data_IF_690945737559
#
_entry.id   IF_690945737559
#
_cell.length_a   1.000
_cell.length_b   1.000
_cell.length_c   1.000
_cell.angle_alpha   90.00
_cell.angle_beta   90.00
_cell.angle_gamma   90.00
#
_symmetry.space_group_name_H-M   'P 1'
#
loop_
_entity.id
_entity.type
_entity.pdbx_description
1 polymer ?
#
# COMPACT_ATOMS: atom_id res chain seq x y z
N UNK A 1 -17.88 10.56 42.75
CA UNK A 1 -18.72 10.04 41.83
C UNK A 1 -18.77 10.84 40.13
N UNK A 2 -18.33 10.70 38.96
CA UNK A 2 -17.28 9.37 39.02
C UNK A 2 -16.21 9.74 37.74
N UNK A 3 -14.88 9.04 38.04
CA UNK A 3 -13.81 9.93 37.22
C UNK A 3 -13.66 8.47 36.03
N UNK A 4 -14.60 8.34 35.24
CA UNK A 4 -14.67 7.07 34.40
C UNK A 4 -14.83 7.44 32.99
N UNK A 5 -14.85 8.76 32.15
CA UNK A 5 -15.26 8.91 31.14
C UNK A 5 -14.39 9.66 30.24
N UNK A 6 -12.84 9.65 30.64
CA UNK A 6 -11.73 10.13 30.15
C UNK A 6 -10.73 9.33 29.69
N UNK A 7 -10.60 8.12 30.02
CA UNK A 7 -10.02 7.40 29.27
C UNK A 7 -9.85 6.35 27.85
N UNK A 8 -10.60 6.64 27.22
CA UNK A 8 -11.30 5.67 26.10
C UNK A 8 -11.06 6.58 24.58
N UNK A 9 -10.59 7.63 24.66
CA UNK A 9 -10.07 8.51 23.55
C UNK A 9 -8.77 8.84 22.78
N UNK A 10 -8.15 7.89 23.27
CA UNK A 10 -6.51 8.69 22.65
C UNK A 10 -5.92 6.78 21.84
N UNK A 11 -7.42 6.09 21.41
CA UNK A 11 -6.67 4.54 20.87
C UNK A 11 -6.88 4.80 19.53
N UNK A 12 -7.25 5.49 18.85
CA UNK A 12 -8.08 5.56 17.47
C UNK A 12 -6.94 6.02 16.73
N UNK A 13 -5.75 6.91 17.73
CA UNK A 13 -4.55 8.19 17.06
C UNK A 13 -2.79 7.77 16.34
N UNK A 14 -2.96 6.22 17.03
CA UNK A 14 -1.63 5.82 17.18
C UNK A 14 -0.64 5.55 16.02
N UNK A 15 -1.38 5.20 14.73
CA UNK A 15 -1.27 4.60 13.81
C UNK A 15 -0.30 5.08 12.59
N UNK A 16 -0.70 6.74 12.45
CA UNK A 16 -0.19 7.43 11.68
C UNK A 16 1.04 8.24 11.95
N UNK A 17 1.70 8.23 12.95
CA UNK A 17 2.72 8.83 13.46
C UNK A 17 4.11 8.05 14.01
N UNK A 18 4.81 6.94 13.69
CA UNK A 18 5.93 7.27 13.98
C UNK A 18 6.74 6.44 12.74
N UNK A 19 7.16 6.94 11.76
CA UNK A 19 8.72 6.64 11.29
C UNK A 19 9.02 7.49 10.31
N UNK A 20 10.32 8.41 11.25
CA UNK A 20 11.37 9.32 10.76
C UNK A 20 11.63 10.30 11.55
N UNK A 21 12.02 9.65 13.02
CA UNK A 21 12.99 10.31 13.53
C UNK A 21 14.16 10.21 13.99
N UNK A 22 15.36 10.33 12.89
CA UNK A 22 17.00 10.11 12.91
C UNK A 22 18.01 11.82 12.59
N UNK A 23 18.55 11.35 13.70
CA UNK A 23 18.89 13.16 13.75
C UNK A 23 19.99 14.06 13.14
N UNK A 24 19.82 15.14 12.85
CA UNK A 24 21.04 15.91 13.13
C UNK A 24 20.98 17.23 13.10
N UNK A 25 21.13 17.78 14.31
CA UNK A 25 22.11 18.92 14.69
C UNK A 25 22.50 20.11 13.97
N UNK A 26 22.58 21.51 14.15
CA UNK A 26 23.53 22.50 14.23
C UNK A 26 23.15 23.98 13.98
N UNK A 27 22.86 24.56 14.50
CA UNK A 27 23.29 25.98 14.82
C UNK A 27 23.26 27.14 13.27
N UNK A 28 22.76 28.71 13.52
CA UNK A 28 22.79 29.29 14.95
C UNK A 28 21.80 30.39 13.70
N UNK A 29 21.67 31.85 14.04
CA UNK A 29 20.47 32.44 13.94
C UNK A 29 21.13 33.62 12.59
N UNK A 30 20.33 34.36 11.97
CA UNK A 30 20.53 35.86 11.17
C UNK A 30 19.93 36.10 10.12
N UNK A 31 19.09 37.48 10.87
CA UNK A 31 19.01 38.24 9.83
C UNK A 31 18.13 38.45 9.11
N UNK A 32 16.94 39.34 9.57
CA UNK A 32 15.72 39.61 8.50
C UNK A 32 16.36 40.62 7.22
N UNK A 33 15.19 40.29 5.93
CA UNK A 33 15.32 41.51 5.49
C UNK A 33 14.13 41.22 4.52
N UNK A 34 12.88 42.19 4.36
CA UNK A 34 11.60 41.87 3.79
C UNK A 34 12.23 42.39 2.19
N UNK A 35 11.70 41.92 1.55
CA UNK A 35 11.34 42.14 0.09
C UNK A 35 10.19 41.68 -0.21
N UNK A 36 9.09 41.99 -1.47
CA UNK A 36 7.64 41.41 -1.46
C UNK A 36 7.52 40.18 -2.23
N UNK A 37 6.14 39.85 -2.20
CA UNK A 37 4.85 38.71 -2.82
C UNK A 37 5.13 38.83 -4.39
N UNK A 38 5.97 37.15 -4.21
CA UNK A 38 5.67 36.52 -5.49
C UNK A 38 4.43 35.72 -4.84
N UNK A 39 3.74 35.79 -6.11
CA UNK A 39 2.31 35.14 -6.09
C UNK A 39 2.43 34.10 -6.13
N UNK A 40 3.14 32.51 -5.38
CA UNK A 40 2.96 31.63 -5.57
C UNK A 40 2.41 30.59 -6.67
N UNK A 41 1.47 31.03 -7.79
CA UNK A 41 0.64 29.94 -8.58
C UNK A 41 1.13 28.40 -7.96
N UNK A 42 0.25 27.89 -7.62
CA UNK A 42 0.47 26.70 -7.17
C UNK A 42 1.19 25.54 -8.74
N UNK A 43 2.63 25.56 -8.02
CA UNK A 43 3.34 24.70 -9.15
C UNK A 43 2.10 23.51 -9.54
N UNK A 44 2.28 23.48 -10.44
CA UNK A 44 1.55 22.05 -10.80
C UNK A 44 2.44 21.23 -10.22
N UNK A 45 1.74 19.64 -10.16
CA UNK A 45 2.84 18.88 -9.85
C UNK A 45 2.96 18.16 -11.15
N UNK A 46 4.60 18.10 -10.66
CA UNK A 46 4.97 17.70 -11.95
C UNK A 46 4.93 16.33 -12.55
N UNK A 47 4.22 16.55 -13.25
CA UNK A 47 3.34 15.36 -14.01
C UNK A 47 4.56 15.40 -15.60
N UNK A 48 5.81 14.77 -15.24
CA UNK A 48 6.99 14.27 -16.46
C UNK A 48 7.46 13.55 -16.44
N UNK A 49 7.13 12.24 -16.49
CA UNK A 49 7.65 11.18 -16.95
C UNK A 49 6.89 10.40 -17.27
N UNK A 50 7.14 9.16 -17.87
CA UNK A 50 6.81 8.52 -19.05
C UNK A 50 5.82 7.66 -18.58
N UNK A 51 3.81 7.59 -18.70
CA UNK A 51 3.46 6.71 -17.79
C UNK A 51 3.37 5.09 -17.65
N UNK A 52 3.93 4.99 -16.03
CA UNK A 52 4.39 3.37 -16.03
C UNK A 52 3.33 2.44 -17.19
N UNK A 53 3.63 1.15 -17.11
CA UNK A 53 3.32 0.56 -18.27
C UNK A 53 2.06 -0.27 -17.32
N UNK A 54 2.02 -0.77 -16.09
CA UNK A 54 1.18 -1.47 -15.36
C UNK A 54 0.39 -0.58 -14.52
N UNK A 55 0.74 0.60 -14.10
CA UNK A 55 0.18 0.65 -12.70
C UNK A 55 -0.17 2.53 -13.40
N UNK A 56 0.04 3.08 -14.46
CA UNK A 56 0.26 4.26 -15.41
C UNK A 56 0.05 5.14 -14.21
N UNK A 57 -0.48 6.40 -13.97
CA UNK A 57 -0.55 7.86 -13.02
C UNK A 57 -0.95 7.40 -11.84
N UNK A 58 -1.55 5.82 -11.40
CA UNK A 58 -1.57 6.00 -10.06
C UNK A 58 -0.48 6.22 -9.15
N UNK A 59 0.64 5.55 -8.92
CA UNK A 59 1.83 6.44 -7.90
C UNK A 59 1.49 7.73 -7.66
N UNK A 60 1.49 8.59 -8.63
CA UNK A 60 1.35 10.28 -8.80
C UNK A 60 -0.29 10.80 -7.95
N UNK A 61 -0.81 9.81 -8.48
CA UNK A 61 -2.41 10.37 -7.68
C UNK A 61 -2.50 9.94 -6.10
N UNK A 62 -1.99 8.81 -5.65
CA UNK A 62 -1.44 8.36 -4.49
C UNK A 62 -0.69 9.76 -3.47
N UNK A 63 0.33 9.96 -4.16
CA UNK A 63 1.19 10.92 -3.62
C UNK A 63 0.59 11.89 -3.64
N UNK A 64 -0.55 12.90 -4.69
CA UNK A 64 -1.02 13.89 -4.45
C UNK A 64 -2.26 13.76 -3.25
N UNK A 65 -2.64 12.58 -3.55
CA UNK A 65 -3.11 12.35 -2.17
C UNK A 65 -3.15 12.53 -0.57
N UNK A 66 -2.01 11.57 -0.58
CA UNK A 66 -0.67 11.90 0.66
C UNK A 66 -0.36 13.53 1.03
N UNK A 67 0.22 13.87 0.45
CA UNK A 67 0.67 15.05 0.37
C UNK A 67 -0.23 16.36 0.71
N UNK A 68 -1.64 16.20 0.01
CA UNK A 68 -2.78 17.14 0.66
C UNK A 68 -3.76 16.74 2.12
N UNK A 69 -3.33 15.38 2.68
CA UNK A 69 -3.84 14.23 3.38
C UNK A 69 -3.01 15.32 4.85
N UNK A 70 -1.75 15.35 4.10
CA UNK A 70 -0.74 15.81 5.55
C UNK A 70 -1.07 17.24 6.02
N UNK A 71 -0.89 18.37 4.86
CA UNK A 71 -1.38 19.75 4.60
C UNK A 71 -2.54 20.21 5.51
N UNK A 72 -3.41 19.59 5.06
CA UNK A 72 -4.93 19.38 5.74
C UNK A 72 -4.83 18.72 7.60
N UNK A 73 -4.26 17.76 7.61
CA UNK A 73 -4.06 17.94 9.18
C UNK A 73 -2.98 18.93 9.34
N UNK A 74 -2.31 19.14 9.03
CA UNK A 74 -1.34 20.53 9.64
C UNK A 74 -2.37 21.36 10.27
N UNK A 75 -3.71 22.14 9.11
CA UNK A 75 -4.11 22.61 9.33
C UNK A 75 -4.87 22.57 10.40
N UNK A 76 -5.37 20.75 10.53
CA UNK A 76 -6.88 20.71 11.57
C UNK A 76 -6.04 20.99 13.10
N UNK A 77 -4.37 20.61 13.26
CA UNK A 77 -3.93 20.79 14.56
C UNK A 77 -3.76 22.09 14.45
N UNK A 78 -3.22 22.82 13.94
CA UNK A 78 -3.19 24.82 14.50
C UNK A 78 -4.57 24.74 14.68
N UNK A 79 -5.82 24.58 13.73
CA UNK A 79 -7.16 24.73 14.50
C UNK A 79 -7.64 24.89 15.34
N UNK A 80 -7.62 23.43 15.81
CA UNK A 80 -8.06 22.84 17.00
C UNK A 80 -6.92 23.38 18.26
N UNK A 81 -5.87 24.07 18.12
CA UNK A 81 -5.06 24.64 19.13
C UNK A 81 -5.52 25.94 19.32
N UNK A 82 -5.83 26.55 18.05
CA UNK A 82 -6.46 28.39 18.45
C UNK A 82 -8.35 28.28 18.54
N UNK A 83 -8.70 27.86 18.04
CA UNK A 83 -10.52 28.07 18.12
C UNK A 83 -10.81 25.81 17.56
N UNK A 84 -11.26 26.12 18.82
CA UNK A 84 -11.80 24.44 18.99
C UNK A 84 -13.00 24.34 18.06
N UNK A 85 -14.12 25.38 17.50
CA UNK A 85 -15.37 25.15 16.88
C UNK A 85 -15.09 25.17 15.39
N UNK A 86 -14.21 26.00 15.14
CA UNK A 86 -13.26 25.60 13.75
C UNK A 86 -12.61 24.64 13.42
N UNK A 87 -12.04 24.14 14.21
CA UNK A 87 -10.77 22.70 14.34
C UNK A 87 -12.47 21.74 14.37
N UNK A 88 -13.08 21.71 14.32
CA UNK A 88 -14.40 20.57 14.72
C UNK A 88 -15.01 20.84 13.69
N UNK A 89 -15.00 21.93 12.90
CA UNK A 89 -16.19 21.81 10.82
C UNK A 89 -15.00 21.70 10.35
N UNK A 90 -13.89 21.61 10.63
CA UNK A 90 -12.55 21.59 9.44
C UNK A 90 -12.09 20.33 9.78
N UNK A 91 -12.47 19.14 10.44
CA UNK A 91 -12.04 18.31 10.80
C UNK A 91 -13.15 17.36 9.72
N UNK A 92 -14.77 18.05 9.75
CA UNK A 92 -15.50 17.35 8.61
C UNK A 92 -14.84 17.51 7.31
N UNK A 93 -14.59 18.60 7.09
CA UNK A 93 -13.93 19.07 5.90
C UNK A 93 -13.15 18.01 5.61
N UNK A 94 -11.69 17.54 6.53
CA UNK A 94 -10.81 16.38 5.91
C UNK A 94 -11.16 15.17 5.75
N UNK A 95 -12.44 14.70 6.57
CA UNK A 95 -13.18 13.80 6.43
C UNK A 95 -13.48 13.22 4.76
N UNK A 96 -14.45 14.70 4.43
CA UNK A 96 -15.00 14.68 3.19
C UNK A 96 -14.02 14.44 2.38
N UNK A 97 -13.10 15.26 2.33
CA UNK A 97 -11.42 15.26 1.28
C UNK A 97 -11.00 14.03 0.78
N UNK A 98 -10.74 13.18 2.15
CA UNK A 98 -10.49 11.79 1.82
C UNK A 98 -11.34 10.78 1.31
N UNK A 99 -12.56 10.98 1.83
CA UNK A 99 -13.63 10.38 1.16
C UNK A 99 -13.45 10.46 -0.64
N UNK A 100 -13.64 11.78 -0.75
CA UNK A 100 -13.17 12.68 -2.80
C UNK A 100 -12.13 12.08 -3.05
N UNK A 101 -11.15 11.95 -2.50
CA UNK A 101 -9.53 11.08 -3.17
C UNK A 101 -9.92 9.70 -3.10
N UNK A 102 -10.33 9.06 -2.53
CA UNK A 102 -10.84 7.77 -2.01
C UNK A 102 -11.90 7.30 -3.66
N UNK A 103 -12.61 7.79 -3.73
CA UNK A 103 -13.53 7.83 -4.77
C UNK A 103 -12.79 8.02 -6.14
N UNK A 104 -11.93 9.21 -6.18
CA UNK A 104 -11.19 9.36 -7.48
C UNK A 104 -9.78 8.54 -7.73
N UNK A 105 -9.62 7.80 -6.76
CA UNK A 105 -8.33 6.52 -7.32
C UNK A 105 -9.27 5.43 -7.64
N UNK A 106 -9.81 5.03 -6.22
CA UNK A 106 -11.12 3.81 -6.95
C UNK A 106 -11.50 3.74 -8.11
N UNK A 107 -12.32 5.04 -8.79
CA UNK A 107 -13.06 5.15 -10.80
C UNK A 107 -11.49 4.92 -11.05
N UNK A 108 -10.21 5.55 -10.93
CA UNK A 108 -9.63 5.79 -12.05
C UNK A 108 -8.84 3.98 -12.11
N UNK A 109 -8.63 3.06 -10.94
CA UNK A 109 -8.60 2.17 -10.73
C UNK A 109 -9.27 1.26 -11.84
N UNK A 110 -10.38 1.84 -11.09
CA UNK A 110 -11.50 0.75 -12.20
C UNK A 110 -11.81 0.60 -13.57
N UNK A 111 -11.10 1.96 -14.03
CA UNK A 111 -11.47 2.63 -15.70
C UNK A 111 -10.29 2.07 -16.32
N UNK A 112 -9.11 2.39 -15.69
CA UNK A 112 -7.84 2.17 -16.37
C UNK A 112 -6.83 1.13 -16.53
N UNK A 113 -7.33 0.30 -15.18
CA UNK A 113 -6.16 -0.61 -14.54
C UNK A 113 -7.11 -2.20 -13.92
N UNK A 114 -7.94 -2.01 -13.81
CA UNK A 114 -9.03 -3.61 -13.20
C UNK A 114 -8.90 -4.08 -14.61
N UNK A 115 -8.58 -5.35 -14.62
CA UNK A 115 -8.47 -6.61 -15.54
C UNK A 115 -6.33 -6.42 -16.28
N UNK A 116 -5.98 -5.74 -16.25
CA UNK A 116 -4.70 -5.60 -16.72
C UNK A 116 -3.46 -6.74 -15.87
N UNK A 117 -2.98 -7.61 -17.06
CA UNK A 117 -2.03 -8.29 -16.47
C UNK A 117 -0.75 -7.41 -16.01
N UNK A 118 0.09 -7.64 -14.82
CA UNK A 118 1.43 -7.57 -14.19
C UNK A 118 1.95 -8.79 -14.43
N UNK A 119 3.65 -8.38 -14.76
CA UNK A 119 4.63 -9.81 -15.06
C UNK A 119 4.87 -10.08 -13.26
N UNK A 120 4.51 -11.75 -13.86
CA UNK A 120 5.07 -12.58 -12.48
C UNK A 120 5.86 -13.37 -12.99
N UNK A 121 7.75 -13.28 -12.34
CA UNK A 121 8.49 -14.24 -12.24
C UNK A 121 8.14 -15.61 -10.72
N UNK A 122 7.65 -16.52 -11.57
CA UNK A 122 7.62 -17.54 -10.04
C UNK A 122 8.76 -17.97 -9.79
N UNK A 123 8.82 -18.33 -8.77
CA UNK A 123 10.21 -19.58 -8.59
C UNK A 123 10.27 -20.70 -9.07
N UNK A 124 11.31 -21.02 -9.62
CA UNK A 124 11.71 -22.74 -10.13
C UNK A 124 11.32 -23.86 -9.13
N UNK A 125 10.67 -24.60 -9.51
CA UNK A 125 10.59 -26.19 -8.67
C UNK A 125 9.39 -25.66 -7.44
N UNK A 126 8.66 -25.09 -7.83
CA UNK A 126 7.33 -24.73 -6.53
C UNK A 126 6.33 -25.75 -7.05
N UNK A 127 5.59 -26.45 -6.29
CA UNK A 127 4.66 -27.53 -6.20
C UNK A 127 3.87 -26.93 -6.86
N UNK A 128 3.45 -26.28 -7.56
CA UNK A 128 2.24 -25.40 -8.29
C UNK A 128 2.64 -24.01 -9.50
N UNK A 129 2.08 -23.84 -10.17
CA UNK A 129 2.40 -22.94 -11.42
C UNK A 129 1.28 -21.95 -11.01
N UNK A 130 1.66 -20.62 -11.46
CA UNK A 130 0.97 -19.36 -11.26
C UNK A 130 0.14 -19.44 -12.70
N UNK A 131 -1.18 -19.02 -12.32
CA UNK A 131 -1.98 -18.21 -13.84
C UNK A 131 -1.46 -16.61 -14.03
N UNK A 132 -2.14 -16.21 -14.22
CA UNK A 132 -1.99 -14.42 -14.49
C UNK A 132 -1.83 -13.82 -13.56
N UNK A 133 -1.04 -12.63 -13.43
CA UNK A 133 -1.52 -11.63 -12.08
C UNK A 133 -2.06 -10.76 -12.64
N UNK A 134 -3.38 -10.33 -11.91
CA UNK A 134 -4.27 -9.45 -12.86
C UNK A 134 -4.53 -8.04 -11.96
N UNK A 135 -4.53 -7.37 -12.08
CA UNK A 135 -5.17 -5.91 -11.18
C UNK A 135 -6.72 -5.92 -11.47
N UNK A 136 -7.68 -6.66 -10.11
CA UNK A 136 -8.90 -6.52 -9.44
C UNK A 136 -9.61 -5.08 -9.51
N UNK A 137 -9.21 -4.54 -8.06
CA UNK A 137 -10.17 -3.43 -7.61
C UNK A 137 -9.47 -2.56 -6.81
N UNK A 138 -10.18 -1.61 -6.52
CA UNK A 138 -9.50 -0.71 -4.68
C UNK A 138 -10.94 -0.55 -4.18
N UNK A 139 -10.98 -1.52 -3.49
CA UNK A 139 -12.53 -1.43 -2.85
C UNK A 139 -12.17 -0.08 -1.49
N UNK A 140 -13.50 -0.14 -1.86
CA UNK A 140 -14.49 1.32 -1.35
C UNK A 140 -14.38 1.28 0.58
N UNK A 141 -14.44 2.21 1.57
CA UNK A 141 -14.91 1.79 2.91
C UNK A 141 -14.19 3.04 3.66
N UNK A 142 -14.76 3.26 4.26
CA UNK A 142 -14.51 3.87 5.46
C UNK A 142 -13.74 3.58 6.54
N UNK A 143 -13.39 2.00 7.03
CA UNK A 143 -12.59 1.31 7.07
C UNK A 143 -11.20 0.72 6.34
N UNK A 144 -11.60 0.77 4.97
CA UNK A 144 -10.59 0.04 4.19
C UNK A 144 -9.06 1.03 4.17
N UNK A 145 -8.28 0.58 4.49
CA UNK A 145 -6.96 0.92 3.93
C UNK A 145 -7.29 0.77 2.20
N UNK A 146 -7.38 2.14 1.92
CA UNK A 146 -7.00 2.35 -0.13
C UNK A 146 -6.29 1.32 -0.25
N UNK A 147 -6.49 -0.20 -0.91
CA UNK A 147 -5.21 -1.12 -1.26
C UNK A 147 -5.39 -1.06 -2.92
N UNK A 148 -4.64 -1.22 -3.36
CA UNK A 148 -4.80 -1.58 -4.88
C UNK A 148 -4.83 -3.11 -4.63
N UNK A 149 -5.68 -3.97 -4.83
CA UNK A 149 -5.87 -5.14 -5.22
C UNK A 149 -5.19 -5.74 -6.45
N UNK A 150 -4.44 -6.45 -6.32
CA UNK A 150 -4.47 -7.60 -7.29
C UNK A 150 -4.46 -9.07 -7.11
N UNK A 151 -4.63 -10.17 -7.90
CA UNK A 151 -4.48 -11.17 -7.60
C UNK A 151 -4.05 -12.47 -8.28
N UNK A 152 -3.99 -13.56 -7.80
CA UNK A 152 -3.60 -14.42 -9.64
C UNK A 152 -4.39 -15.87 -9.04
N UNK A 153 -4.58 -16.66 -10.01
CA UNK A 153 -4.67 -18.07 -9.21
C UNK A 153 -3.07 -18.93 -9.13
N UNK A 154 -3.07 -19.70 -8.75
CA UNK A 154 -2.34 -21.15 -8.47
C UNK A 154 -3.11 -22.30 -9.28
N UNK A 155 -1.84 -23.23 -9.52
CA UNK A 155 -2.39 -24.95 -9.78
C UNK A 155 -1.73 -25.58 -8.97
N UNK A 156 -1.83 -26.56 -7.99
CA UNK A 156 -1.14 -27.41 -7.52
C UNK A 156 -0.44 -28.21 -8.70
N UNK A 157 0.73 -28.47 -8.84
CA UNK A 157 1.58 -29.36 -9.91
C UNK A 157 1.48 -30.84 -9.59
N UNK A 158 1.19 -30.98 -8.15
CA UNK A 158 1.40 -32.64 -7.60
C UNK A 158 0.69 -31.93 -6.28
N UNK A 159 0.46 -33.66 -5.74
CA UNK A 159 -0.10 -33.37 -4.34
C UNK A 159 0.56 -33.10 -3.21
N UNK A 160 0.36 -32.02 -2.40
CA UNK A 160 0.67 -31.38 -1.12
C UNK A 160 0.30 -32.15 0.35
N UNK A 161 0.60 -33.04 0.06
CA UNK A 161 -0.75 -34.55 1.59
C UNK A 161 0.70 -34.65 2.32
N UNK A 162 1.64 -34.72 2.41
CA UNK A 162 2.95 -34.88 2.75
C UNK A 162 4.47 -33.76 3.28
N UNK A 163 5.33 -34.04 4.12
CA UNK A 163 5.94 -32.80 5.25
C UNK A 163 7.20 -33.18 4.50
N UNK A 164 7.53 -32.68 3.37
CA UNK A 164 9.03 -32.26 2.72
C UNK A 164 9.48 -30.74 3.08
N UNK A 165 10.89 -30.77 3.55
CA UNK A 165 11.07 -29.47 3.61
C UNK A 165 10.51 -28.74 2.69
N UNK A 166 10.62 -28.59 1.26
CA UNK A 166 10.41 -27.46 0.14
C UNK A 166 8.61 -27.45 0.39
N UNK A 167 8.23 -28.45 0.46
CA UNK A 167 6.30 -28.31 1.29
C UNK A 167 6.34 -27.08 2.15
N UNK A 168 7.07 -27.57 3.17
CA UNK A 168 6.71 -26.64 4.28
C UNK A 168 6.89 -25.28 4.76
N UNK A 169 7.87 -24.63 3.48
CA UNK A 169 8.26 -23.51 3.34
C UNK A 169 6.51 -22.87 2.37
N UNK A 170 5.87 -23.89 1.68
CA UNK A 170 4.43 -22.77 1.22
C UNK A 170 3.39 -23.78 2.16
N UNK A 171 3.75 -24.49 3.16
CA UNK A 171 2.91 -25.09 4.13
C UNK A 171 2.68 -24.81 5.27
N UNK A 172 2.19 -23.58 5.76
CA UNK A 172 1.74 -23.31 7.52
C UNK A 172 0.51 -24.17 8.09
N UNK A 173 0.45 -24.84 8.78
CA UNK A 173 -0.64 -25.10 9.40
C UNK A 173 -1.79 -25.29 8.88
N UNK A 174 -1.91 -25.84 7.82
CA UNK A 174 -3.05 -25.66 6.98
C UNK A 174 -3.39 -24.54 5.97
N UNK A 175 -2.47 -23.75 6.06
CA UNK A 175 -2.33 -22.73 5.11
C UNK A 175 -0.90 -22.77 4.05
N UNK A 176 -1.96 -22.10 2.81
CA UNK A 176 -0.76 -21.92 1.84
C UNK A 176 -0.35 -20.45 2.00
N UNK A 177 0.66 -20.16 1.90
CA UNK A 177 1.42 -18.63 1.61
C UNK A 177 2.47 -18.96 0.78
N UNK A 178 2.49 -17.43 -0.19
CA UNK A 178 2.98 -16.78 -1.01
C UNK A 178 3.32 -15.53 -0.72
N UNK A 179 4.93 -15.54 -1.04
CA UNK A 179 5.44 -14.01 -0.79
C UNK A 179 5.87 -13.52 -2.31
N UNK A 180 6.02 -12.20 -2.34
CA UNK A 180 6.50 -11.63 -4.17
C UNK A 180 7.30 -10.38 -3.05
N UNK A 181 8.11 -10.22 -4.31
CA UNK A 181 8.77 -8.63 -3.92
C UNK A 181 8.26 -8.12 -5.14
N UNK A 182 8.02 -6.45 -5.29
CA UNK A 182 7.72 -5.78 -6.20
C UNK A 182 9.35 -5.82 -7.10
N UNK A 183 9.69 -5.81 -8.30
CA UNK A 183 10.74 -5.17 -9.03
C UNK A 183 10.66 -4.00 -9.95
N UNK A 184 11.74 -3.10 -10.29
CA UNK A 184 11.36 -1.95 -11.35
C UNK A 184 11.70 -2.87 -12.95
N UNK A 185 11.36 -1.85 -13.71
CA UNK A 185 11.35 -2.29 -15.11
C UNK A 185 12.83 -2.96 -15.42
N UNK A 186 13.70 -2.88 -14.99
CA UNK A 186 15.46 -3.05 -14.99
C UNK A 186 15.18 -4.75 -14.13
N UNK A 187 14.16 -4.90 -13.35
CA UNK A 187 14.59 -6.15 -12.65
C UNK A 187 15.32 -5.94 -11.33
N UNK A 188 15.40 -4.93 -10.70
CA UNK A 188 15.72 -4.39 -9.71
C UNK A 188 14.46 -4.32 -8.46
N UNK A 189 14.97 -4.96 -7.49
CA UNK A 189 14.35 -4.62 -5.93
C UNK A 189 13.64 -3.35 -5.82
N UNK A 190 12.19 -3.32 -5.89
CA UNK A 190 11.89 -2.15 -5.13
C UNK A 190 12.01 -2.10 -3.70
N UNK A 191 12.03 -1.10 -3.01
CA UNK A 191 12.79 -1.33 -1.17
C UNK A 191 11.76 -1.23 -0.51
N UNK A 192 11.48 -2.34 0.70
CA UNK A 192 10.45 -1.97 1.09
C UNK A 192 9.30 -2.78 0.55
N UNK A 193 9.22 -3.08 -0.81
CA UNK A 193 7.79 -3.82 -1.26
C UNK A 193 7.95 -5.36 -1.50
N UNK A 194 7.91 -6.05 -0.27
CA UNK A 194 7.85 -7.17 -0.30
C UNK A 194 6.19 -7.57 0.48
N UNK A 195 5.31 -8.63 -0.10
CA UNK A 195 3.74 -8.46 -0.15
C UNK A 195 3.90 -10.06 0.34
N UNK A 196 3.24 -10.49 1.25
CA UNK A 196 2.83 -12.01 1.78
C UNK A 196 1.43 -11.87 1.28
N UNK A 197 0.89 -13.28 0.62
CA UNK A 197 -0.53 -13.88 0.37
C UNK A 197 -0.66 -15.26 0.88
N UNK A 198 -1.86 -15.50 1.93
CA UNK A 198 -2.43 -16.66 2.75
C UNK A 198 -3.27 -16.76 2.29
N UNK A 199 -3.58 -17.91 2.33
CA UNK A 199 -5.13 -18.89 2.08
C UNK A 199 -5.51 -20.18 3.15
N UNK A 200 -6.30 -20.30 3.60
CA UNK A 200 -6.40 -21.43 4.33
C UNK A 200 -6.86 -22.13 3.50
N UNK A 201 -6.27 -23.63 3.16
CA UNK A 201 -6.93 -24.63 2.91
C UNK A 201 -6.78 -26.43 3.46
N UNK A 202 -8.54 -26.56 2.84
CA UNK A 202 -8.32 -28.40 4.06
C UNK A 202 -7.19 -29.15 2.91
N UNK A 203 -6.73 -30.06 4.02
CA UNK A 203 -6.08 -30.85 3.58
C UNK A 203 -6.34 -32.40 2.30
N UNK A 204 -7.59 -32.00 2.11
CA UNK A 204 -8.32 -32.96 1.23
C UNK A 204 -8.56 -31.81 -0.57
N UNK A 205 -8.04 -30.52 -0.33
CA UNK A 205 -8.26 -29.71 -1.29
C UNK A 205 -6.77 -29.23 -1.70
N UNK A 206 -5.73 -30.02 -0.97
CA UNK A 206 -4.18 -30.32 -1.33
C UNK A 206 -3.69 -31.31 -2.50
N UNK A 207 -4.45 -31.08 -3.31
CA UNK A 207 -4.60 -32.56 -4.31
C UNK A 207 -4.02 -32.04 -5.53
N UNK A 208 -2.70 -32.86 -6.68
CA UNK A 208 -2.77 -32.05 -7.63
C UNK A 208 -3.58 -31.76 -8.65
N UNK A 209 -3.50 -30.47 -9.51
CA UNK A 209 -4.74 -30.17 -10.77
C UNK A 209 -6.18 -29.02 -9.91
N UNK A 210 -5.57 -28.95 -8.09
CA UNK A 210 -6.35 -27.91 -7.42
C UNK A 210 -5.86 -26.56 -7.21
N UNK A 211 -7.38 -25.19 -7.44
CA UNK A 211 -6.69 -24.37 -8.25
C UNK A 211 -7.50 -23.39 -6.93
N UNK A 212 -6.27 -22.53 -6.67
CA UNK A 212 -6.34 -21.85 -5.58
C UNK A 212 -6.46 -20.15 -5.76
N UNK A 213 -7.13 -19.13 -5.61
CA UNK A 213 -7.15 -17.69 -5.84
C UNK A 213 -6.49 -17.09 -4.33
N UNK A 214 -5.24 -16.12 -5.44
CA UNK A 214 -4.32 -15.32 -4.10
C UNK A 214 -4.52 -14.10 -4.22
N UNK A 215 -5.02 -13.05 -3.25
CA UNK A 215 -4.92 -11.46 -3.43
C UNK A 215 -3.95 -10.96 -2.57
N UNK A 216 -3.74 -9.74 -3.54
CA UNK A 216 -2.43 -9.27 -2.76
C UNK A 216 -2.78 -7.76 -2.33
N UNK A 217 -2.35 -7.34 -1.85
CA UNK A 217 -2.97 -5.78 -0.94
C UNK A 217 -1.96 -5.04 -0.91
N UNK A 218 -1.67 -4.10 -1.57
CA UNK A 218 -0.85 -2.72 -1.78
C UNK A 218 -1.23 -1.85 -1.23
N UNK A 219 -0.97 -1.26 -0.18
CA UNK A 219 -1.69 0.36 0.62
C UNK A 219 -0.57 1.40 -0.08
N UNK A 220 -1.38 2.84 -0.54
CA UNK A 220 -1.48 4.21 -0.99
C UNK A 220 0.43 4.56 -0.90
N UNK A 221 0.94 4.24 0.23
CA UNK A 221 2.67 3.78 0.68
C UNK A 221 3.42 3.13 -0.39
N UNK A 222 2.75 2.30 -0.29
CA UNK A 222 3.06 1.04 -1.09
C UNK A 222 3.38 1.41 -3.06
N UNK A 223 2.21 1.65 -2.97
CA UNK A 223 1.62 2.40 -4.66
C UNK A 223 2.83 3.47 -5.09
N UNK A 224 2.77 4.57 -4.02
CA UNK A 224 3.80 5.15 -4.11
C UNK A 224 5.02 5.21 -4.75
N UNK A 225 5.64 4.12 -4.63
CA UNK A 225 6.96 3.23 -4.82
C UNK A 225 6.87 3.01 -6.18
N UNK A 226 5.74 2.93 -6.91
CA UNK A 226 6.19 2.07 -8.18
C UNK A 226 5.71 2.79 -9.35
N UNK A 227 6.90 3.89 -9.52
CA UNK A 227 6.65 4.97 -10.63
C UNK A 227 7.29 3.84 -11.56
N UNK A 228 8.37 3.43 -11.38
CA UNK A 228 9.23 2.57 -12.34
C UNK A 228 8.83 1.11 -12.36
N UNK A 229 7.85 0.70 -11.69
CA UNK A 229 7.15 -0.59 -11.89
C UNK A 229 7.09 -1.52 -12.59
N UNK A 230 8.17 -2.66 -12.81
CA UNK A 230 8.06 -3.94 -13.71
C UNK A 230 7.55 -4.94 -13.35
N UNK A 231 7.05 -5.03 -12.56
CA UNK A 231 6.34 -6.30 -11.87
C UNK A 231 6.65 -7.24 -10.58
N UNK A 232 6.27 -8.28 -10.59
CA UNK A 232 6.47 -9.52 -9.35
C UNK A 232 7.45 -10.32 -9.46
N UNK A 233 8.46 -10.82 -8.56
CA UNK A 233 9.21 -12.00 -8.46
C UNK A 233 8.29 -12.47 -6.94
N UNK A 234 8.40 -14.14 -7.15
CA UNK A 234 7.99 -14.97 -6.11
C UNK A 234 9.23 -14.66 -5.32
N UNK A 235 9.03 -14.93 -3.89
CA UNK A 235 10.33 -15.15 -3.10
C UNK A 235 10.26 -15.96 -1.80
N UNK A 236 11.27 -16.31 -1.74
CA UNK A 236 11.21 -17.77 -0.46
C UNK A 236 10.61 -16.23 0.91
N UNK A 237 9.85 -17.12 1.78
CA UNK A 237 9.66 -17.23 3.60
C UNK A 237 11.15 -16.19 3.96
N UNK A 238 12.34 -16.82 3.99
CA UNK A 238 13.02 -16.52 4.25
C UNK A 238 13.78 -14.69 3.63
N UNK A 239 13.95 -15.19 2.65
CA UNK A 239 14.04 -13.51 1.74
C UNK A 239 12.84 -12.60 2.17
N UNK A 240 11.23 -12.81 2.10
CA UNK A 240 10.36 -12.21 3.07
C UNK A 240 11.17 -11.73 4.46
N UNK A 241 11.08 -12.69 5.02
CA UNK A 241 11.58 -11.91 6.42
C UNK A 241 13.04 -11.52 6.76
N UNK A 242 13.93 -11.61 5.63
CA UNK A 242 15.57 -10.69 6.15
C UNK A 242 15.21 -9.09 5.46
N UNK A 243 15.40 -8.32 7.01
CA UNK A 243 15.79 -7.11 6.50
C UNK A 243 16.68 -6.68 5.88
#
# INVERSE_FOLDING_TARGET
MSTIHRIFWCAALSCMAMSLAGCGNGDDPGEATAKPEATVSPKAAATSGPSNPYVKNLPQLERASIEEAKQLQQELRQLLATDLEKGEAFRLQTVEKARLWGEKISQYVTTNLAGQTIPLKPLEGRPYAFDDWVIVDFPKGPDTLNLLRTKTTIRLTQDLTDQSADVKDFMMGRRIAIYVKAVDLDGNEIPDMKIPSTLSANRAEMVEGKTFEFYFNMRSRDVVRLDNFGGFVEITRDEYNAK
#
